data_IF_103442771293
#
_entry.id   IF_103442771293
#
_cell.length_a   1.000
_cell.length_b   1.000
_cell.length_c   1.000
_cell.angle_alpha   90.00
_cell.angle_beta   90.00
_cell.angle_gamma   90.00
#
_symmetry.space_group_name_H-M   'P 1'
#
loop_
_entity.id
_entity.type
_entity.pdbx_description
1 polymer ?
#
# COMPACT_ATOMS: atom_id res chain seq x y z
N UNK A 1 7.52 -14.25 -4.62
CA UNK A 1 6.36 -13.68 -5.55
C UNK A 1 4.85 -14.11 -5.68
N UNK A 2 4.44 -15.07 -5.21
CA UNK A 2 2.86 -15.53 -5.25
C UNK A 2 2.37 -14.57 -4.07
N UNK A 3 2.92 -14.18 -2.66
CA UNK A 3 2.79 -13.62 -1.70
C UNK A 3 1.94 -12.26 -2.05
N UNK A 4 3.45 -11.31 -2.68
CA UNK A 4 3.10 -10.27 -2.85
C UNK A 4 2.01 -10.24 -3.95
N UNK A 5 1.78 -10.47 -4.82
CA UNK A 5 0.11 -10.59 -5.93
C UNK A 5 -0.29 -10.44 -5.49
N UNK A 6 -0.77 -11.74 -4.37
CA UNK A 6 -2.25 -11.69 -3.24
C UNK A 6 -2.21 -11.09 -2.53
N UNK A 7 -1.10 -10.21 -1.88
CA UNK A 7 -1.48 -8.96 -0.81
C UNK A 7 -1.77 -7.84 -1.53
N UNK A 8 -1.21 -7.26 -2.66
CA UNK A 8 -1.55 -6.22 -3.53
C UNK A 8 -2.95 -6.74 -4.26
N UNK A 9 -3.58 -7.64 -4.10
CA UNK A 9 -4.73 -7.91 -5.45
C UNK A 9 -5.71 -7.90 -4.31
N UNK A 10 -5.83 -8.54 -2.89
CA UNK A 10 -6.57 -8.40 -2.35
C UNK A 10 -6.72 -6.98 -1.61
N UNK A 11 -5.58 -6.21 -1.24
CA UNK A 11 -5.74 -4.49 -0.56
C UNK A 11 -6.12 -3.67 -1.83
N UNK A 12 -5.86 -3.60 -3.22
CA UNK A 12 -6.39 -3.07 -4.42
C UNK A 12 -8.30 -3.54 -4.54
N UNK A 13 -8.64 -4.70 -4.71
CA UNK A 13 -9.78 -5.04 -4.47
C UNK A 13 -11.06 -4.20 -3.21
N UNK A 14 -9.86 -4.47 -1.70
CA UNK A 14 -10.76 -3.53 -0.91
C UNK A 14 -10.84 -2.48 -0.99
N UNK A 15 -9.87 -1.71 -1.57
CA UNK A 15 -10.15 -0.24 -1.52
C UNK A 15 -11.08 -0.02 -2.75
N UNK A 16 -11.15 -0.84 -4.54
CA UNK A 16 -12.26 -0.79 -5.20
C UNK A 16 -13.78 -0.60 -4.36
N UNK A 17 -14.14 -1.46 -2.98
CA UNK A 17 -15.29 -1.83 -2.27
C UNK A 17 -15.53 -0.96 -1.38
N UNK A 18 -14.52 -0.05 -0.55
CA UNK A 18 -14.36 0.87 0.87
C UNK A 18 -13.48 1.32 0.49
N UNK A 19 -13.60 2.55 -0.07
CA UNK A 19 -12.77 3.88 -0.74
C UNK A 19 -11.82 4.35 0.93
N UNK A 20 -10.65 4.48 0.81
CA UNK A 20 -9.72 4.72 2.20
C UNK A 20 -10.07 6.47 2.18
N UNK A 21 -9.78 6.78 3.29
CA UNK A 21 -9.34 8.37 3.56
C UNK A 21 -7.60 8.66 3.51
N UNK A 22 -6.80 7.66 3.60
CA UNK A 22 -5.74 7.62 3.72
C UNK A 22 -5.51 7.75 2.13
N UNK A 23 -5.58 6.95 1.31
CA UNK A 23 -5.69 5.86 -0.07
C UNK A 23 -5.94 6.83 -0.56
N UNK A 24 -5.42 8.10 -1.56
CA UNK A 24 -6.62 8.97 -2.71
C UNK A 24 -7.36 7.96 -3.30
N UNK A 25 -8.68 8.15 -3.78
CA UNK A 25 -9.34 7.51 -4.69
C UNK A 25 -8.42 6.97 -6.36
N UNK A 26 -7.88 7.89 -6.61
CA UNK A 26 -6.83 7.48 -7.88
C UNK A 26 -6.09 6.48 -7.65
N UNK A 27 -5.59 5.68 -6.58
CA UNK A 27 -5.42 4.85 -6.35
C UNK A 27 -5.91 3.22 -6.58
N UNK A 28 -7.24 4.01 -6.71
CA UNK A 28 -8.55 2.59 -6.84
C UNK A 28 -8.72 2.31 -8.50
N UNK A 29 -8.11 3.00 -9.16
CA UNK A 29 -8.44 2.96 -10.66
C UNK A 29 -7.72 1.76 -11.33
N UNK A 30 -6.32 1.33 -11.22
CA UNK A 30 -6.06 0.61 -12.17
C UNK A 30 -4.54 -0.14 -10.63
N UNK A 31 -4.34 -1.30 -10.83
CA UNK A 31 -3.09 -1.77 -9.59
C UNK A 31 -1.76 -1.07 -9.94
N UNK A 32 -1.44 -0.45 -11.46
CA UNK A 32 -0.09 0.19 -11.02
C UNK A 32 -0.13 1.52 -10.45
N UNK A 33 -1.99 2.40 -10.40
CA UNK A 33 -1.80 3.16 -9.74
C UNK A 33 -1.96 3.17 -8.69
N UNK A 34 -2.57 1.49 -7.76
CA UNK A 34 -2.43 1.65 -6.74
C UNK A 34 -1.44 1.25 -5.80
N UNK A 35 -0.23 1.06 -6.45
CA UNK A 35 0.94 0.44 -6.31
C UNK A 35 1.97 2.07 -6.32
N UNK A 36 1.54 3.04 -6.76
CA UNK A 36 2.46 4.19 -6.85
C UNK A 36 1.82 5.05 -5.78
N UNK A 37 0.41 4.96 -5.59
CA UNK A 37 -0.34 5.60 -4.29
C UNK A 37 0.22 5.13 -2.94
N UNK A 38 0.69 4.07 -2.75
CA UNK A 38 0.83 3.47 -1.78
C UNK A 38 2.17 3.56 -1.20
N UNK A 39 3.13 3.52 -3.15
CA UNK A 39 4.62 3.85 -2.59
C UNK A 39 5.12 5.67 -1.87
N UNK A 40 4.06 6.10 -2.19
CA UNK A 40 3.95 8.00 -2.09
C UNK A 40 3.48 7.68 -0.18
N UNK A 41 2.74 6.96 -0.43
CA UNK A 41 2.57 6.96 1.49
C UNK A 41 3.41 6.24 2.35
N UNK A 42 3.91 4.87 1.36
CA UNK A 42 5.14 3.97 2.37
C UNK A 42 6.37 5.35 2.72
N UNK A 43 6.96 6.42 1.90
CA UNK A 43 7.57 7.25 2.34
C UNK A 43 7.42 8.58 2.92
N UNK A 44 6.11 8.82 2.58
CA UNK A 44 5.58 10.42 3.13
C UNK A 44 4.73 10.27 4.76
N UNK A 45 3.90 8.84 4.35
CA UNK A 45 2.94 9.06 5.69
C UNK A 45 3.31 6.92 6.18
N UNK A 46 4.17 6.76 6.72
CA UNK A 46 4.46 5.18 6.80
C UNK A 46 3.21 4.51 8.13
N UNK A 47 3.72 5.31 9.12
CA UNK A 47 2.37 5.58 10.34
C UNK A 47 1.40 5.23 9.96
N UNK A 48 0.88 6.06 8.90
CA UNK A 48 -0.75 6.05 8.40
C UNK A 48 -0.91 4.65 8.06
N UNK A 49 0.10 4.05 6.76
CA UNK A 49 0.08 3.18 6.07
C UNK A 49 0.02 1.47 6.65
N UNK A 50 0.69 2.08 7.36
CA UNK A 50 1.33 0.59 8.29
C UNK A 50 -0.40 0.27 9.19
N UNK A 51 -0.97 1.17 9.89
CA UNK A 51 -1.79 1.32 10.69
C UNK A 51 -3.17 0.83 9.59
N UNK A 52 -3.74 1.10 8.61
CA UNK A 52 -4.33 1.11 7.73
C UNK A 52 -4.24 -0.62 6.72
N UNK A 53 -3.36 -0.06 6.04
CA UNK A 53 -2.75 -1.24 5.15
C UNK A 53 -1.58 -2.58 5.72
N UNK A 54 -1.19 -2.62 7.03
CA UNK A 54 -0.38 -3.58 7.55
C UNK A 54 0.67 -4.49 6.85
N UNK A 55 -0.07 -5.32 6.07
CA UNK A 55 0.17 -6.11 5.10
C UNK A 55 1.00 -5.62 3.65
N UNK A 56 0.58 -4.70 3.49
CA UNK A 56 1.04 -3.50 2.14
C UNK A 56 2.23 -3.45 2.29
N UNK A 57 2.12 -2.43 3.47
CA UNK A 57 3.58 -2.16 4.09
C UNK A 57 4.66 -2.79 4.54
N UNK A 58 4.30 -3.72 4.86
CA UNK A 58 5.33 -5.15 4.58
C UNK A 58 5.97 -5.23 3.50
N UNK A 59 5.22 -5.24 2.05
CA UNK A 59 5.28 -6.24 1.07
C UNK A 59 6.46 -4.82 0.63
N UNK A 60 6.20 -3.82 0.83
CA UNK A 60 6.77 -2.34 0.18
C UNK A 60 8.15 -2.34 0.74
N UNK A 61 7.98 -2.74 2.45
CA UNK A 61 9.46 -2.45 3.48
C UNK A 61 10.47 -3.75 2.55
N UNK A 62 9.96 -4.64 2.58
CA UNK A 62 10.41 -5.74 1.47
C UNK A 62 10.88 -5.76 0.25
N UNK A 63 10.35 -4.56 -0.52
CA UNK A 63 10.45 -4.41 -1.99
C UNK A 63 11.78 -3.34 -1.80
N UNK A 64 11.49 -2.04 -1.71
CA UNK A 64 12.32 -1.19 -1.04
C UNK A 64 13.57 -1.60 -0.09
N UNK A 65 13.31 -2.56 0.71
CA UNK A 65 14.50 -2.81 1.67
C UNK A 65 15.07 -1.58 2.47
N UNK A 66 14.25 -1.24 2.96
CA UNK A 66 14.12 0.31 4.14
C UNK A 66 12.72 0.03 4.83
N UNK A 67 13.03 0.60 5.83
CA UNK A 67 12.01 0.63 7.02
C UNK A 67 11.47 1.86 7.34
N UNK A 68 10.88 3.12 6.97
CA UNK A 68 10.24 4.20 7.13
C UNK A 68 10.22 4.35 8.53
N UNK A 69 9.13 3.39 9.07
CA UNK A 69 9.11 3.76 10.69
C UNK A 69 10.21 3.34 11.38
N UNK A 70 11.44 3.23 11.17
CA UNK A 70 12.65 3.40 12.29
C UNK A 70 13.38 4.71 11.50
N UNK A 71 13.49 5.72 11.11
CA UNK A 71 14.48 6.92 10.53
C UNK A 71 14.33 7.56 11.90
#
# INVERSE_FOLDING_TARGET
>A
RQRWAAVMAAAYAQLQREPSTLISPYGATDPAEFFAVDSELFFEQPQALAAEAPAVYRELAGLYRVHPLAW
#
